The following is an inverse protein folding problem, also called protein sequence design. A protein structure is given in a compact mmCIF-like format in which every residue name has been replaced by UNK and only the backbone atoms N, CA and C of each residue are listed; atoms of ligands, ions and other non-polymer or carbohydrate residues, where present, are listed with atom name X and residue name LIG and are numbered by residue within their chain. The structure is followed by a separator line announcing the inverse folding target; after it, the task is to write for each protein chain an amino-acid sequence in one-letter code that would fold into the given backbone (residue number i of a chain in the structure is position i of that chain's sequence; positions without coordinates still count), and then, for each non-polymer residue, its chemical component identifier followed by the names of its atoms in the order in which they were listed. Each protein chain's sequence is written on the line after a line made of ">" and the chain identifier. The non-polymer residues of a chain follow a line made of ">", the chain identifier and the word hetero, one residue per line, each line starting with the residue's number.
data_IF_110308748836
#
_entry.id   IF_110308748836
#
_cell.length_a   1.000
_cell.length_b   1.000
_cell.length_c   1.000
_cell.angle_alpha   90.00
_cell.angle_beta   90.00
_cell.angle_gamma   90.00
#
_symmetry.space_group_name_H-M   'P 1'
#
loop_
_entity.id
_entity.type
_entity.pdbx_description
1 polymer ?
#
# COMPACT_ATOMS: atom_id res chain seq x y z
N UNK A 1 76.87 -8.23 -46.70
CA UNK A 1 76.56 -8.45 -45.48
C UNK A 1 75.81 -8.10 -45.00
N UNK A 2 74.47 -9.25 -44.93
CA UNK A 2 73.44 -8.97 -44.25
C UNK A 2 73.68 -9.03 -43.07
N UNK A 3 73.09 -8.13 -42.70
CA UNK A 3 72.33 -8.08 -40.94
C UNK A 3 70.93 -7.65 -41.06
N UNK A 4 69.81 -9.16 -39.94
CA UNK A 4 68.74 -9.35 -40.00
C UNK A 4 68.25 -8.29 -38.63
N UNK A 5 67.15 -7.47 -38.73
CA UNK A 5 66.77 -6.77 -37.37
C UNK A 5 65.19 -7.61 -37.66
N UNK A 6 65.38 -8.41 -35.92
CA UNK A 6 63.70 -8.91 -35.83
C UNK A 6 62.91 -7.99 -35.36
N UNK A 7 61.70 -7.56 -35.58
CA UNK A 7 61.00 -7.12 -34.78
C UNK A 7 60.36 -7.48 -34.02
N UNK A 8 60.20 -7.46 -32.70
CA UNK A 8 59.67 -8.08 -31.60
C UNK A 8 57.97 -7.12 -31.35
N UNK A 9 57.37 -7.80 -31.60
CA UNK A 9 55.80 -6.87 -31.35
C UNK A 9 55.31 -7.39 -29.85
N UNK A 10 55.52 -6.08 -28.96
CA UNK A 10 55.04 -6.26 -27.88
C UNK A 10 53.24 -5.73 -27.72
N UNK A 11 52.20 -6.99 -27.91
CA UNK A 11 51.03 -6.99 -27.75
C UNK A 11 50.59 -6.45 -26.01
N UNK A 12 50.34 -5.52 -26.08
CA UNK A 12 50.17 -4.93 -24.35
C UNK A 12 48.27 -5.97 -24.98
N UNK A 13 47.82 -6.30 -23.56
CA UNK A 13 46.55 -6.85 -23.61
C UNK A 13 45.86 -5.97 -22.48
N UNK A 14 44.92 -4.90 -22.90
CA UNK A 14 44.13 -4.15 -22.36
C UNK A 14 43.09 -4.65 -21.56
N UNK A 15 43.68 -5.45 -20.50
CA UNK A 15 42.08 -5.78 -19.68
C UNK A 15 41.18 -4.65 -19.28
N UNK A 16 40.18 -4.91 -20.18
CA UNK A 16 38.51 -3.91 -20.12
C UNK A 16 38.16 -4.41 -18.63
N UNK A 17 38.32 -3.72 -17.29
CA UNK A 17 37.66 -3.86 -16.04
C UNK A 17 36.40 -3.66 -16.22
N UNK A 18 34.94 -4.44 -16.79
CA UNK A 18 34.05 -3.90 -16.88
C UNK A 18 33.60 -3.76 -15.42
N UNK A 19 33.37 -2.59 -14.19
CA UNK A 19 32.86 -2.58 -13.70
C UNK A 19 31.00 -2.32 -13.93
N UNK A 20 30.73 -3.99 -13.77
CA UNK A 20 29.09 -3.66 -13.60
C UNK A 20 28.71 -2.84 -12.96
N UNK A 21 27.58 -1.57 -13.11
CA UNK A 21 27.23 -1.37 -12.32
C UNK A 21 26.05 -2.31 -11.64
N UNK A 22 26.30 -3.48 -10.53
CA UNK A 22 24.99 -3.60 -9.93
C UNK A 22 23.99 -2.73 -9.68
N UNK A 23 23.43 -2.47 -11.09
CA UNK A 23 21.71 -1.99 -10.74
C UNK A 23 21.17 -3.73 -10.20
N UNK A 24 21.08 -2.62 -8.49
CA UNK A 24 19.71 -3.60 -7.62
C UNK A 24 18.62 -3.23 -8.49
N UNK A 25 18.18 -4.17 -9.59
CA UNK A 25 16.90 -3.89 -9.73
C UNK A 25 15.59 -4.10 -8.59
N UNK A 26 15.53 -3.07 -7.46
CA UNK A 26 14.41 -3.50 -6.91
C UNK A 26 13.58 -4.55 -7.36
N UNK A 27 13.73 -5.58 -6.33
CA UNK A 27 12.85 -7.11 -6.58
C UNK A 27 11.42 -6.32 -7.03
N UNK A 28 11.12 -6.84 -8.56
CA UNK A 28 9.98 -6.57 -9.04
C UNK A 28 9.64 -7.86 -8.23
N UNK A 29 8.50 -7.22 -7.48
CA UNK A 29 7.59 -8.26 -6.78
C UNK A 29 6.89 -8.86 -7.90
N UNK A 30 7.37 -9.67 -8.59
CA UNK A 30 6.60 -10.88 -9.41
C UNK A 30 5.12 -11.28 -8.64
N UNK A 31 4.19 -10.35 -8.50
CA UNK A 31 2.81 -10.82 -8.21
C UNK A 31 2.82 -12.07 -8.16
N UNK A 32 3.47 -12.90 -6.65
CA UNK A 32 4.04 -14.57 -6.93
C UNK A 32 2.57 -14.92 -6.53
N UNK A 33 2.45 -15.98 -7.55
CA UNK A 33 1.23 -17.20 -7.43
C UNK A 33 1.36 -17.89 -6.28
N UNK A 34 0.77 -17.97 -4.80
CA UNK A 34 0.75 -18.49 -3.52
C UNK A 34 1.72 -19.79 -3.74
N UNK A 35 2.83 -19.81 -2.79
CA UNK A 35 3.41 -21.01 -2.90
C UNK A 35 3.08 -22.26 -1.47
N UNK A 36 1.93 -22.40 -2.39
CA UNK A 36 1.29 -23.83 -1.90
C UNK A 36 2.03 -24.70 -1.54
N UNK A 37 3.53 -25.08 -2.28
CA UNK A 37 4.48 -26.15 -1.85
C UNK A 37 6.16 -26.15 -0.88
N UNK A 38 5.50 -24.72 -0.20
CA UNK A 38 6.18 -24.22 0.75
C UNK A 38 5.69 -23.88 2.12
N UNK A 39 3.89 -23.52 1.98
CA UNK A 39 3.12 -22.58 3.08
C UNK A 39 2.02 -23.36 3.20
N UNK A 40 1.59 -24.96 2.30
CA UNK A 40 0.51 -26.03 2.92
C UNK A 40 -0.54 -24.89 1.81
N UNK A 41 -1.89 -25.63 2.04
CA UNK A 41 -2.87 -25.56 1.37
C UNK A 41 -3.49 -23.87 1.66
N UNK A 42 -4.36 -23.18 0.52
CA UNK A 42 -4.90 -21.86 0.63
C UNK A 42 -5.97 -22.24 1.82
N UNK A 43 -5.63 -21.17 2.77
CA UNK A 43 -7.14 -21.51 3.81
C UNK A 43 -8.42 -21.62 3.03
N UNK A 44 -9.57 -21.96 4.34
CA UNK A 44 -11.03 -22.62 3.82
C UNK A 44 -11.50 -21.57 4.70
N UNK A 45 -11.98 -20.21 3.78
CA UNK A 45 -12.83 -19.18 4.21
C UNK A 45 -14.59 -19.72 4.03
N UNK A 46 -15.21 -19.37 5.13
CA UNK A 46 -17.04 -19.77 5.37
C UNK A 46 -17.09 -18.07 4.90
N UNK A 47 -18.35 -18.34 3.77
CA UNK A 47 -19.48 -17.04 3.54
C UNK A 47 -19.77 -16.28 4.77
N UNK A 48 -20.09 -14.78 5.11
CA UNK A 48 -20.44 -14.42 5.72
C UNK A 48 -22.19 -14.70 5.91
N UNK A 49 -22.58 -14.36 4.05
CA UNK A 49 -24.15 -14.62 3.92
C UNK A 49 -24.97 -13.65 3.95
N UNK A 50 -24.11 -12.29 4.59
CA UNK A 50 -25.23 -11.27 4.54
C UNK A 50 -23.92 -10.15 4.52
N UNK A 51 -24.31 -8.86 3.77
CA UNK A 51 -23.50 -7.91 3.35
C UNK A 51 -22.95 -6.90 4.26
N UNK A 52 -22.12 -6.56 4.58
CA UNK A 52 -21.14 -6.31 5.54
C UNK A 52 -20.10 -4.85 4.94
N UNK A 53 -20.22 -3.79 5.04
CA UNK A 53 -20.00 -2.56 4.48
C UNK A 53 -18.34 -1.96 5.41
N UNK A 54 -17.71 -2.43 5.14
CA UNK A 54 -15.68 -1.61 5.83
C UNK A 54 -15.76 -0.58 4.58
N UNK A 55 -15.11 0.35 5.29
CA UNK A 55 -14.72 1.70 4.49
C UNK A 55 -13.46 1.81 4.65
N UNK A 56 -12.65 2.27 3.26
CA UNK A 56 -11.29 2.82 3.25
C UNK A 56 -11.25 3.82 3.26
N UNK A 57 -10.29 4.79 4.47
CA UNK A 57 -9.89 6.10 4.39
C UNK A 57 -8.47 5.89 4.02
N UNK A 58 -8.29 6.53 2.51
CA UNK A 58 -6.77 7.11 2.40
C UNK A 58 -6.80 8.46 2.62
N UNK A 59 -5.77 8.85 3.26
CA UNK A 59 -5.29 10.13 4.23
C UNK A 59 -3.63 10.57 3.50
N UNK A 60 -4.10 11.23 2.43
CA UNK A 60 -2.69 11.63 1.67
C UNK A 60 -1.61 12.51 3.36
N UNK A 61 -0.83 12.53 3.84
CA UNK A 61 0.49 13.35 4.28
C UNK A 61 1.61 13.22 3.92
N UNK A 62 2.36 13.88 4.79
CA UNK A 62 3.53 14.28 4.82
C UNK A 62 4.60 14.91 6.11
N UNK A 63 5.38 14.48 6.31
CA UNK A 63 6.35 14.45 7.46
C UNK A 63 6.80 16.34 7.33
N UNK A 64 6.76 17.39 6.97
CA UNK A 64 6.51 18.30 6.53
C UNK A 64 5.48 19.20 6.56
N UNK A 65 4.40 18.53 6.66
CA UNK A 65 3.12 18.95 6.12
C UNK A 65 2.56 19.61 7.64
N UNK A 66 2.94 20.92 8.30
CA UNK A 66 2.53 21.09 9.39
C UNK A 66 0.80 20.91 10.14
N UNK A 67 -0.06 21.10 8.85
CA UNK A 67 -1.37 21.12 9.27
C UNK A 67 -2.08 18.88 9.44
N UNK A 68 -1.19 18.27 8.44
CA UNK A 68 -1.45 16.96 8.65
C UNK A 68 -1.96 16.10 9.64
N UNK A 69 -0.82 16.70 11.23
CA UNK A 69 -1.59 15.51 12.72
C UNK A 69 -2.84 16.05 12.20
N UNK A 70 -3.44 17.28 12.11
CA UNK A 70 -4.78 17.29 12.75
C UNK A 70 -5.72 16.61 11.48
N UNK A 71 -5.23 15.92 10.58
CA UNK A 71 -5.77 14.90 9.86
C UNK A 71 -5.81 13.59 10.70
N UNK A 72 -4.43 13.41 11.31
CA UNK A 72 -4.12 12.07 12.01
C UNK A 72 -4.99 12.06 13.22
N UNK A 73 -5.11 12.87 13.72
CA UNK A 73 -6.33 13.39 15.34
C UNK A 73 -8.04 12.87 14.77
N UNK A 74 -8.08 13.05 13.53
CA UNK A 74 -9.40 12.79 13.13
C UNK A 74 -9.27 11.29 12.42
N UNK A 75 -8.46 10.88 11.88
CA UNK A 75 -8.22 9.77 11.39
C UNK A 75 -8.28 8.42 12.77
N UNK A 76 -7.50 8.84 13.69
CA UNK A 76 -7.50 7.85 15.02
C UNK A 76 -8.90 7.77 15.53
N UNK A 77 -9.71 9.09 15.51
CA UNK A 77 -10.93 8.87 16.66
C UNK A 77 -12.37 8.29 15.37
N UNK A 78 -11.39 8.21 14.03
CA UNK A 78 -12.81 7.10 13.77
C UNK A 78 -12.83 5.54 13.04
N UNK A 79 -11.02 5.63 13.34
CA UNK A 79 -10.33 4.11 13.75
C UNK A 79 -10.81 3.85 15.31
N UNK A 80 -11.08 4.77 15.99
CA UNK A 80 -12.17 3.79 17.17
C UNK A 80 -13.36 3.70 17.40
N UNK A 81 -14.12 4.68 16.68
CA UNK A 81 -15.30 4.76 16.49
C UNK A 81 -15.69 3.40 15.93
N UNK A 82 -15.09 2.91 14.53
CA UNK A 82 -15.64 1.82 13.24
C UNK A 82 -14.78 0.35 14.00
N UNK A 83 -13.75 0.84 14.49
CA UNK A 83 -12.55 -0.67 14.81
C UNK A 83 -12.29 -1.35 13.08
N UNK A 84 -12.73 -2.44 12.89
CA UNK A 84 -12.77 -3.12 12.05
C UNK A 84 -12.94 -3.30 10.88
N UNK A 85 -14.58 -1.91 10.97
CA UNK A 85 -14.59 -1.41 9.90
C UNK A 85 -14.44 -0.62 9.10
N UNK A 86 -13.25 0.50 9.38
CA UNK A 86 -11.91 1.19 8.99
C UNK A 86 -11.22 0.80 8.66
N UNK A 87 -10.42 0.51 7.31
CA UNK A 87 -9.11 0.68 7.20
C UNK A 87 -8.62 1.73 6.68
N UNK A 88 -7.96 2.53 7.29
CA UNK A 88 -6.58 3.74 7.50
C UNK A 88 -5.61 3.79 7.05
N UNK A 89 -4.95 3.95 5.63
CA UNK A 89 -3.53 3.91 5.10
C UNK A 89 -3.66 5.25 5.31
N UNK A 90 -1.95 5.72 5.64
CA UNK A 90 -1.69 6.87 5.30
C UNK A 90 -0.35 7.09 4.48
N UNK A 91 -1.24 7.68 3.12
CA UNK A 91 -0.14 8.16 2.49
C UNK A 91 0.94 9.51 2.10
N UNK A 92 2.21 9.11 2.39
CA UNK A 92 3.17 9.48 2.29
C UNK A 92 3.67 9.88 0.66
N UNK A 93 2.86 10.97 0.07
CA UNK A 93 3.42 11.18 -0.95
C UNK A 93 3.54 12.92 -1.10
N UNK A 94 4.10 12.82 -2.40
CA UNK A 94 4.37 14.45 -3.36
C UNK A 94 5.15 15.55 -2.12
N UNK A 95 5.59 16.42 -2.51
CA UNK A 95 6.34 17.72 -2.16
C UNK A 95 6.56 17.77 -0.55
N UNK A 96 5.40 17.55 0.24
CA UNK A 96 5.72 17.48 1.80
C UNK A 96 5.83 15.92 2.56
N UNK A 97 6.27 15.30 1.53
CA UNK A 97 6.62 13.96 2.35
C UNK A 97 8.05 13.58 1.61
N UNK A 98 8.71 14.57 1.04
CA UNK A 98 10.18 14.48 0.41
C UNK A 98 11.59 14.33 1.76
N UNK A 99 12.46 13.48 1.34
CA UNK A 99 13.03 14.08 2.60
C UNK A 99 14.00 15.13 2.12
N UNK A 100 13.92 15.99 3.15
CA UNK A 100 14.62 17.28 3.63
C UNK A 100 15.29 17.45 4.94
N UNK A 101 16.87 17.46 4.50
CA UNK A 101 17.60 16.63 5.97
C UNK A 101 17.97 18.69 6.10
N UNK A 102 18.53 18.43 7.56
CA UNK A 102 18.68 17.54 8.69
C UNK A 102 17.63 17.75 9.39
N UNK A 103 16.27 18.21 9.22
CA UNK A 103 15.04 17.85 9.94
C UNK A 103 13.96 16.75 10.21
N UNK A 104 14.05 16.92 7.95
CA UNK A 104 13.74 15.25 7.81
C UNK A 104 14.15 14.25 6.97
N UNK A 105 15.15 13.49 7.38
CA UNK A 105 16.47 13.02 6.52
C UNK A 105 15.68 11.57 5.82
N UNK A 106 14.32 10.82 6.33
CA UNK A 106 13.55 9.79 5.67
C UNK A 106 12.54 10.24 4.56
N UNK A 107 13.23 9.17 3.59
CA UNK A 107 11.74 8.56 2.60
C UNK A 107 10.65 7.60 2.96
N UNK A 108 9.41 8.52 3.23
CA UNK A 108 8.77 7.85 3.17
C UNK A 108 7.79 7.60 2.21
N UNK A 109 8.12 7.98 1.03
CA UNK A 109 7.18 7.99 -0.18
C UNK A 109 7.21 6.55 -0.66
N UNK A 110 6.24 6.50 -1.68
CA UNK A 110 5.80 5.00 -2.00
C UNK A 110 5.36 4.95 -3.63
N UNK A 111 5.88 4.17 -4.59
CA UNK A 111 5.70 4.40 -5.63
C UNK A 111 3.89 4.59 -6.00
N UNK A 112 3.20 3.93 -5.48
CA UNK A 112 1.98 3.89 -5.32
C UNK A 112 1.40 4.75 -4.71
N UNK A 113 1.83 5.35 -3.62
CA UNK A 113 1.85 6.38 -2.61
C UNK A 113 1.68 8.39 -3.70
N UNK A 114 3.01 7.96 -4.53
CA UNK A 114 2.68 9.29 -5.59
C UNK A 114 1.74 8.95 -6.61
N UNK A 115 1.89 7.61 -7.44
CA UNK A 115 0.53 7.76 -8.17
C UNK A 115 -0.54 7.68 -7.61
N UNK A 116 -1.13 7.72 -6.16
CA UNK A 116 -2.11 8.01 -6.30
C UNK A 116 -2.53 9.49 -5.76
N UNK A 117 -1.69 9.82 -5.33
CA UNK A 117 -1.77 11.68 -5.05
C UNK A 117 -1.20 12.55 -6.53
N UNK A 118 -0.57 12.09 -7.15
CA UNK A 118 -0.13 12.63 -8.61
C UNK A 118 -1.07 12.48 -9.41
N UNK A 119 -0.99 11.08 -9.48
CA UNK A 119 -1.52 10.82 -11.21
C UNK A 119 -3.66 10.64 -11.20
N UNK A 120 -3.62 10.04 -10.11
CA UNK A 120 -5.11 9.95 -9.57
C UNK A 120 -5.90 10.78 -9.39
N UNK A 121 -5.72 11.62 -8.07
CA UNK A 121 -5.96 12.86 -7.40
C UNK A 121 -5.67 14.19 -8.58
N UNK A 122 -4.38 14.33 -8.77
CA UNK A 122 -3.69 15.29 -9.43
C UNK A 122 -3.13 16.43 -8.93
N UNK A 123 -3.03 16.07 -7.92
CA UNK A 123 -2.69 17.89 -7.04
C UNK A 123 -2.21 17.14 -5.96
N UNK A 124 -0.83 17.54 -5.62
CA UNK A 124 -0.46 17.77 -4.18
C UNK A 124 -0.75 18.71 -3.35
N UNK A 125 -2.13 18.23 -2.86
CA UNK A 125 -2.34 18.91 -1.22
C UNK A 125 -2.97 18.41 -0.38
N UNK A 126 -2.14 18.76 0.99
CA UNK A 126 -2.47 18.13 2.29
C UNK A 126 -2.36 19.08 3.31
N UNK A 127 -3.21 18.45 4.32
CA UNK A 127 -4.22 17.07 4.71
C UNK A 127 -5.52 17.43 3.45
N UNK A 128 -5.24 16.02 2.74
CA UNK A 128 -6.46 15.53 2.33
C UNK A 128 -6.56 14.12 2.21
N UNK A 129 -8.09 13.59 2.32
CA UNK A 129 -8.26 11.91 2.07
C UNK A 129 -9.30 11.39 0.93
N UNK A 130 -9.24 10.16 1.09
CA UNK A 130 -10.25 9.94 -0.21
C UNK A 130 -11.28 8.93 0.57
N UNK A 131 -12.61 8.72 0.50
CA UNK A 131 -12.86 7.67 1.50
C UNK A 131 -13.91 6.66 0.00
N UNK A 132 -13.55 5.33 0.01
CA UNK A 132 -14.15 4.31 -0.77
C UNK A 132 -13.66 4.92 -2.05
N UNK A 133 -12.86 6.14 -2.48
CA UNK A 133 -12.72 6.95 -3.75
C UNK A 133 -13.69 6.84 -4.17
N UNK A 134 -15.11 7.72 -3.93
CA UNK A 134 -16.36 7.72 -3.83
C UNK A 134 -16.25 9.50 -4.32
N UNK A 135 -17.33 9.87 -4.93
CA UNK A 135 -17.92 8.92 -5.95
C UNK A 135 -16.77 8.95 -7.38
N UNK A 136 -15.85 8.95 -7.21
CA UNK A 136 -14.40 8.58 -8.03
C UNK A 136 -13.05 8.88 -7.76
N UNK A 137 -12.03 8.18 -8.15
CA UNK A 137 -10.38 8.00 -7.49
C UNK A 137 -10.12 9.60 -7.19
N UNK A 138 -10.02 10.49 -8.14
CA UNK A 138 -10.11 11.88 -7.92
C UNK A 138 -10.87 12.66 -6.97
N UNK A 139 -11.83 12.24 -6.16
CA UNK A 139 -12.26 13.06 -5.29
C UNK A 139 -11.76 12.91 -4.19
N UNK A 140 -11.63 13.76 -3.34
CA UNK A 140 -10.83 14.18 -2.12
C UNK A 140 -11.07 14.95 -1.66
N UNK A 141 -11.08 15.07 0.21
CA UNK A 141 -12.07 15.77 0.85
C UNK A 141 -10.67 16.04 2.41
N UNK A 142 -11.61 17.44 2.99
CA UNK A 142 -10.73 17.94 3.66
C UNK A 142 -11.04 17.02 4.99
N UNK A 143 -10.10 17.08 6.01
CA UNK A 143 -10.19 16.11 7.57
C UNK A 143 -11.66 16.06 7.76
N UNK A 144 -11.84 17.69 8.08
CA UNK A 144 -13.05 18.18 8.62
C UNK A 144 -14.40 17.28 8.06
N UNK A 145 -14.49 16.55 6.73
CA UNK A 145 -15.73 16.58 6.14
C UNK A 145 -15.26 14.78 6.45
N UNK A 146 -14.21 14.28 6.89
CA UNK A 146 -14.26 12.23 6.96
C UNK A 146 -15.17 11.95 7.59
N UNK A 147 -15.42 12.13 9.01
CA UNK A 147 -16.68 11.56 9.69
C UNK A 147 -17.97 11.97 8.88
N UNK A 148 -18.32 12.57 8.19
CA UNK A 148 -19.52 12.62 7.51
C UNK A 148 -19.37 11.48 6.41
N UNK A 149 -17.84 11.61 5.46
CA UNK A 149 -17.89 10.85 4.59
C UNK A 149 -18.12 9.42 5.06
N UNK A 150 -17.60 8.86 6.19
CA UNK A 150 -17.14 7.89 6.48
C UNK A 150 -18.39 7.28 6.82
N UNK A 151 -19.43 7.92 7.82
CA UNK A 151 -20.77 7.31 8.14
C UNK A 151 -21.23 7.61 6.95
N UNK A 152 -21.61 7.98 6.13
CA UNK A 152 -22.31 7.92 4.50
C UNK A 152 -21.72 6.56 4.25
N UNK A 153 -20.39 6.53 4.03
CA UNK A 153 -19.85 5.15 3.16
C UNK A 153 -20.34 3.18 4.05
N UNK A 154 -20.01 3.99 5.55
CA UNK A 154 -20.75 2.87 6.23
C UNK A 154 -21.98 2.36 5.95
N UNK A 155 -22.93 3.16 6.01
CA UNK A 155 -24.45 2.99 5.80
C UNK A 155 -24.58 2.56 4.18
N UNK A 156 -23.81 2.38 3.55
CA UNK A 156 -24.03 1.72 2.27
C UNK A 156 -24.24 0.09 2.54
N UNK A 157 -24.90 -0.53 1.73
CA UNK A 157 -25.07 -1.91 1.26
C UNK A 157 -24.04 -2.58 0.00
N UNK A 158 -23.33 -2.91 0.85
CA UNK A 158 -21.92 -3.55 -0.85
C UNK A 158 -22.62 -4.49 -1.45
N UNK A 159 -22.21 -4.38 -2.67
CA UNK A 159 -22.37 -5.81 -3.56
C UNK A 159 -21.57 -6.89 -3.02
N UNK A 160 -20.27 -6.89 -2.21
CA UNK A 160 -19.77 -8.08 -1.85
C UNK A 160 -19.23 -7.60 -0.52
N UNK A 161 -18.81 -8.81 0.47
CA UNK A 161 -18.28 -9.15 0.96
C UNK A 161 -16.74 -9.46 0.57
N UNK A 162 -15.66 -9.20 1.34
CA UNK A 162 -14.37 -9.56 1.69
C UNK A 162 -13.75 -10.09 3.03
N UNK A 163 -12.70 -11.02 3.21
CA UNK A 163 -12.70 -11.67 4.20
C UNK A 163 -10.72 -11.40 3.75
N UNK A 164 -9.83 -11.62 4.83
CA UNK A 164 -8.53 -12.20 4.84
C UNK A 164 -7.77 -12.49 5.49
N UNK A 165 -6.82 -13.34 5.55
CA UNK A 165 -5.60 -14.16 6.34
C UNK A 165 -4.30 -13.52 5.59
N UNK A 166 -3.85 -13.35 6.60
CA UNK A 166 -1.83 -12.81 6.06
C UNK A 166 -0.89 -13.82 7.06
N UNK A 167 0.23 -13.72 6.81
CA UNK A 167 0.83 -14.05 7.74
C UNK A 167 2.19 -13.73 7.22
N UNK A 168 3.54 -13.75 8.41
CA UNK A 168 4.35 -13.59 7.76
C UNK A 168 5.76 -14.38 8.30
N UNK A 169 6.58 -14.75 7.18
CA UNK A 169 6.92 -16.36 6.60
C UNK A 169 8.78 -15.94 7.42
N UNK A 170 9.34 -15.58 8.96
CA UNK A 170 11.10 -15.19 8.87
C UNK A 170 11.81 -15.94 8.08
N UNK A 171 11.32 -17.37 7.95
CA UNK A 171 12.64 -18.09 7.65
C UNK A 171 12.90 -17.63 6.11
N UNK A 172 11.65 -17.33 5.31
CA UNK A 172 12.03 -17.31 3.97
C UNK A 172 12.10 -15.86 3.55
N UNK A 173 11.66 -15.00 4.32
CA UNK A 173 11.57 -13.31 4.13
C UNK A 173 10.06 -13.27 3.38
N UNK A 174 9.31 -14.07 3.48
CA UNK A 174 8.25 -13.74 2.70
C UNK A 174 6.98 -13.13 3.50
N UNK A 175 6.01 -12.67 3.09
CA UNK A 175 4.38 -12.80 3.48
C UNK A 175 3.75 -13.05 2.98
N UNK A 176 2.54 -14.05 3.40
CA UNK A 176 1.49 -14.58 2.56
C UNK A 176 0.04 -13.68 2.89
N UNK A 177 -0.66 -13.51 1.44
CA UNK A 177 -2.17 -13.06 1.91
C UNK A 177 -2.53 -14.24 1.37
N UNK A 178 -4.08 -13.86 2.25
CA UNK A 178 -4.80 -14.79 1.13
C UNK A 178 -6.96 -13.96 1.28
N UNK A 179 -7.08 -13.41 0.52
CA UNK A 179 -8.45 -12.65 0.34
C UNK A 179 -9.22 -13.57 -0.71
N UNK A 180 -10.01 -13.69 0.68
CA UNK A 180 -11.89 -14.07 0.29
C UNK A 180 -12.48 -12.78 -0.45
N UNK A 181 -13.64 -13.38 -1.72
CA UNK A 181 -14.32 -12.47 -1.58
C UNK A 181 -15.76 -13.60 -1.93
N UNK A 182 -16.92 -12.59 -1.75
CA UNK A 182 -18.19 -13.04 -1.56
C UNK A 182 -19.49 -12.00 -2.64
N UNK A 183 -19.67 -12.17 -3.36
CA UNK A 183 -20.42 -11.82 -4.31
C UNK A 183 -22.00 -11.44 -4.01
N UNK A 184 -22.38 -10.29 -3.87
CA UNK A 184 -24.09 -10.45 -3.90
C UNK A 184 -24.98 -10.28 -5.18
N UNK A 185 -24.10 -9.52 -5.98
CA UNK A 185 -25.18 -8.82 -6.80
C UNK A 185 -24.39 -8.92 -8.20
N UNK A 186 -25.32 -8.62 -9.78
CA UNK A 186 -24.81 -9.36 -10.77
C UNK A 186 -23.81 -7.79 -11.37
N UNK A 187 -22.57 -8.15 -11.50
CA UNK A 187 -22.09 -6.50 -11.70
C UNK A 187 -21.23 -6.95 -13.26
N UNK A 188 -21.40 -5.55 -14.15
CA UNK A 188 -20.63 -5.66 -15.37
C UNK A 188 -18.69 -5.13 -15.10
N UNK A 189 -18.20 -5.45 -15.57
CA UNK A 189 -16.82 -4.84 -16.25
C UNK A 189 -15.95 -5.77 -15.05
N UNK A 190 -14.38 -5.39 -15.36
CA UNK A 190 -13.15 -5.94 -14.44
C UNK A 190 -13.28 -5.28 -12.95
N UNK A 191 -12.87 -6.37 -12.13
CA UNK A 191 -12.64 -5.54 -10.56
C UNK A 191 -11.64 -6.16 -10.34
N UNK A 192 -10.79 -5.61 -9.46
CA UNK A 192 -9.34 -5.44 -8.87
C UNK A 192 -9.19 -5.86 -7.64
N UNK A 193 -8.15 -6.65 -7.39
CA UNK A 193 -8.30 -6.79 -5.83
C UNK A 193 -6.73 -5.62 -6.10
N UNK A 194 -6.49 -4.48 -4.72
CA UNK A 194 -5.24 -3.99 -4.39
C UNK A 194 -4.99 -4.81 -2.87
N UNK A 195 -3.78 -4.77 -2.59
CA UNK A 195 -2.91 -5.59 -1.40
C UNK A 195 -1.90 -4.58 -1.41
N UNK A 196 -2.43 -4.05 0.17
CA UNK A 196 -1.24 -2.88 0.51
C UNK A 196 -0.40 -3.38 2.09
N UNK A 197 0.42 -3.05 2.14
CA UNK A 197 1.24 -3.13 3.66
C UNK A 197 1.14 -1.89 4.32
N UNK A 198 0.87 -1.93 5.64
CA UNK A 198 1.08 -0.65 6.35
C UNK A 198 1.97 -1.01 7.80
N UNK A 199 2.18 0.05 7.89
CA UNK A 199 3.20 -0.04 9.40
C UNK A 199 2.66 1.04 10.36
N UNK A 200 3.00 0.99 11.80
CA UNK A 200 2.38 1.69 12.79
C UNK A 200 3.43 1.71 13.49
N UNK A 201 3.64 3.07 14.39
CA UNK A 201 4.67 2.85 15.94
C UNK A 201 5.98 3.06 14.82
N UNK A 202 5.65 3.98 13.80
CA UNK A 202 7.41 4.46 13.36
C UNK A 202 7.44 5.85 13.64
N UNK A 203 8.37 5.73 14.60
CA UNK A 203 8.88 7.30 15.22
C UNK A 203 10.08 8.01 14.32
N UNK A 204 9.60 9.33 13.95
CA UNK A 204 10.03 9.97 13.16
C UNK A 204 9.49 11.49 13.49
N UNK A 205 10.87 12.62 12.90
CA UNK A 205 10.31 13.95 12.61
C UNK A 205 8.76 14.09 11.80
N UNK A 206 7.99 15.00 12.72
CA UNK A 206 7.10 15.70 12.36
C UNK A 206 6.71 17.23 12.63
N UNK A 207 6.54 18.13 11.56
CA UNK A 207 5.60 19.23 11.74
C UNK A 207 4.16 19.41 12.15
N UNK A 208 3.96 19.62 13.06
CA UNK A 208 2.63 20.24 13.76
C UNK A 208 2.28 21.38 14.09
N UNK A 209 2.01 22.62 13.14
CA UNK A 209 1.87 23.54 13.10
C UNK A 209 0.12 24.08 14.53
N UNK A 210 0.47 24.90 15.33
CA UNK A 210 0.03 25.05 16.52
C UNK A 210 0.13 24.02 17.73
N UNK A 211 1.11 22.91 17.61
CA UNK A 211 1.56 22.47 18.84
C UNK A 211 2.67 23.01 19.57
N UNK A 212 2.93 22.88 20.61
CA UNK A 212 4.44 23.46 21.04
C UNK A 212 5.45 22.58 22.04
N UNK A 213 6.46 21.94 21.38
CA UNK A 213 6.77 22.85 20.08
C UNK A 213 6.07 22.21 18.60
N UNK A 214 6.24 23.45 17.86
CA UNK A 214 5.57 22.84 16.55
C UNK A 214 6.55 21.82 15.25
N UNK A 215 7.76 21.59 15.73
CA UNK A 215 8.73 20.13 15.10
C UNK A 215 8.79 19.41 16.31
N UNK A 216 8.06 18.56 15.92
CA UNK A 216 8.00 16.90 17.27
C UNK A 216 9.18 16.04 16.59
N UNK A 217 10.19 15.52 17.31
CA UNK A 217 11.41 14.95 16.80
C UNK A 217 10.66 13.34 16.85
N UNK A 218 10.07 13.33 18.07
CA UNK A 218 9.41 11.85 18.26
C UNK A 218 7.92 11.89 17.96
N UNK A 219 7.48 11.87 16.50
CA UNK A 219 6.36 11.95 16.27
C UNK A 219 5.84 10.34 16.42
N UNK A 220 4.54 9.46 16.82
CA UNK A 220 4.29 8.27 16.51
C UNK A 220 3.84 8.38 15.05
N UNK A 221 4.25 7.76 14.12
CA UNK A 221 3.11 7.53 12.83
C UNK A 221 2.75 6.39 12.58
N UNK A 222 1.53 6.45 12.16
CA UNK A 222 0.07 5.37 12.25
C UNK A 222 -0.31 4.90 10.77
N UNK A 223 -0.12 3.53 10.71
CA UNK A 223 -1.14 3.22 9.28
C UNK A 223 -0.09 3.80 7.99
N UNK A 224 1.07 4.11 7.80
CA UNK A 224 1.98 4.53 7.09
C UNK A 224 2.24 3.69 6.04
N UNK A 225 1.62 3.73 4.47
CA UNK A 225 2.24 3.24 3.57
C UNK A 225 3.56 2.63 3.44
N UNK A 226 3.78 1.10 3.14
CA UNK A 226 5.09 0.62 2.90
C UNK A 226 5.15 -0.08 1.64
N UNK A 227 4.28 -0.43 0.88
CA UNK A 227 4.26 -1.50 0.26
C UNK A 227 2.70 -1.56 -0.34
N UNK A 228 3.21 -2.29 -1.77
CA UNK A 228 1.90 -2.96 -2.49
C UNK A 228 2.35 -4.82 -2.94
N UNK A 229 1.67 -5.18 -2.92
CA UNK A 229 1.59 -6.81 -3.12
C UNK A 229 1.11 -6.94 -4.99
N UNK A 230 0.30 -6.15 -5.29
CA UNK A 230 -0.55 -5.67 -6.65
C UNK A 230 -0.30 -4.68 -6.91
N UNK A 231 0.76 -3.74 -7.05
CA UNK A 231 1.10 -2.99 -7.65
C UNK A 231 -0.58 -1.64 -7.11
N UNK A 232 -0.19 -0.26 -7.83
CA UNK A 232 -0.98 1.30 -7.39
C UNK A 232 -2.78 0.33 -8.07
N UNK A 233 -2.81 -0.29 -9.16
CA UNK A 233 -4.16 -0.23 -9.78
C UNK A 233 -4.25 -1.82 -9.46
N UNK A 234 -3.57 -2.42 -8.95
CA UNK A 234 -4.34 -3.91 -8.35
C UNK A 234 -4.16 -4.81 -9.41
N UNK A 235 -4.76 -6.00 -9.29
CA UNK A 235 -4.87 -7.11 -10.65
C UNK A 235 -6.49 -7.63 -10.75
N UNK A 236 -7.20 -7.43 -12.33
CA UNK A 236 -7.96 -8.17 -12.02
C UNK A 236 -8.45 -9.31 -12.05
N UNK A 237 -9.56 -9.59 -10.64
CA UNK A 237 -9.15 -10.83 -10.08
C UNK A 237 -10.80 -11.41 -10.28
N UNK A 238 -12.05 -10.71 -10.88
CA UNK A 238 -13.36 -10.83 -11.09
C UNK A 238 -13.55 -9.84 -12.83
N UNK A 239 -14.41 -10.94 -14.06
CA UNK A 239 -14.88 -10.15 -14.63
C UNK A 239 -15.87 -10.20 -14.89
N UNK A 240 -17.27 -9.60 -14.93
CA UNK A 240 -18.56 -9.74 -14.78
C UNK A 240 -18.78 -10.62 -13.81
N UNK A 241 -18.32 -10.49 -12.21
CA UNK A 241 -19.16 -11.26 -11.06
C UNK A 241 -20.51 -11.74 -10.99
N UNK A 242 -21.14 -12.30 -10.59
CA UNK A 242 -22.41 -13.24 -10.69
C UNK A 242 -22.52 -13.23 -8.66
N UNK A 243 -24.23 -12.39 -8.31
CA UNK A 243 -24.67 -12.63 -7.56
C UNK A 243 -24.19 -14.34 -6.76
N UNK A 244 -23.58 -14.65 -5.45
CA UNK A 244 -23.60 -16.40 -4.92
C UNK A 244 -22.25 -16.72 -5.05
N UNK A 245 -21.49 -15.43 -6.36
CA UNK A 245 -20.28 -16.17 -6.58
C UNK A 245 -19.05 -15.71 -5.69
N UNK A 246 -17.87 -16.96 -5.52
CA UNK A 246 -17.13 -16.71 -4.02
C UNK A 246 -16.15 -16.79 -4.78
N UNK A 247 -14.83 -16.22 -4.67
CA UNK A 247 -13.20 -16.08 -4.89
C UNK A 247 -12.47 -16.45 -3.95
N UNK A 248 -11.52 -17.16 -3.93
CA UNK A 248 -10.13 -16.98 -3.18
C UNK A 248 -9.41 -16.55 -3.90
N UNK A 249 -8.22 -15.68 -3.80
CA UNK A 249 -7.31 -14.63 -4.33
C UNK A 249 -5.74 -14.81 -3.16
N UNK A 250 -4.72 -15.53 -3.51
CA UNK A 250 -3.44 -15.54 -2.82
C UNK A 250 -2.16 -15.69 -3.05
N UNK A 251 -1.47 -15.29 -2.31
CA UNK A 251 -0.12 -14.28 -3.25
C UNK A 251 0.90 -14.70 -2.15
N UNK A 252 2.13 -14.88 -2.48
CA UNK A 252 3.07 -15.19 -1.41
C UNK A 252 4.28 -13.89 -1.71
N UNK A 253 4.70 -13.02 -1.18
CA UNK A 253 5.29 -11.91 -1.04
C UNK A 253 6.55 -11.88 -0.82
N UNK A 254 7.52 -10.45 -1.15
CA UNK A 254 8.89 -10.57 -0.47
C UNK A 254 8.88 -9.79 0.76
N UNK A 255 9.22 -9.65 1.67
CA UNK A 255 9.47 -9.22 2.72
C UNK A 255 10.88 -7.97 3.02
N UNK A 256 10.70 -6.44 3.06
CA UNK A 256 11.56 -5.76 3.18
C UNK A 256 11.99 -6.13 4.60
N UNK A 257 13.42 -6.35 4.91
CA UNK A 257 13.84 -6.49 6.52
C UNK A 257 13.68 -5.41 7.46
N UNK A 258 13.48 -4.35 6.93
CA UNK A 258 13.66 -3.13 7.61
C UNK A 258 11.84 -2.86 8.02
N UNK A 259 11.07 -3.58 7.82
CA UNK A 259 9.54 -3.09 8.41
C UNK A 259 9.25 -4.19 9.68
N UNK A 260 8.78 -3.75 10.82
CA UNK A 260 8.22 -4.28 11.56
C UNK A 260 7.45 -5.67 11.47
N UNK A 261 7.74 -6.63 11.35
CA UNK A 261 6.09 -7.43 11.54
C UNK A 261 5.46 -7.61 12.22
N UNK A 262 5.46 -7.21 13.12
CA UNK A 262 4.65 -6.81 14.19
C UNK A 262 3.84 -5.59 14.60
N UNK A 263 4.42 -4.73 13.91
CA UNK A 263 3.82 -3.40 13.87
C UNK A 263 3.21 -3.17 12.24
N UNK A 264 3.01 -4.36 11.15
CA UNK A 264 2.20 -4.17 9.81
C UNK A 264 1.03 -4.89 10.19
N UNK A 265 0.22 -4.06 9.40
CA UNK A 265 -1.55 -4.64 9.05
C UNK A 265 -1.43 -4.62 7.36
N UNK A 266 -2.05 -5.55 7.14
CA UNK A 266 -2.13 -6.00 5.16
C UNK A 266 -3.60 -5.21 4.92
N UNK A 267 -3.87 -4.31 4.08
CA UNK A 267 -4.98 -3.58 4.13
C UNK A 267 -5.37 -3.91 2.07
N UNK A 268 -6.65 -4.72 2.49
CA UNK A 268 -7.14 -5.48 0.73
C UNK A 268 -8.50 -4.89 0.33
N UNK A 269 -8.32 -4.00 -1.11
CA UNK A 269 -9.61 -4.07 -1.06
C UNK A 269 -9.90 -3.99 -3.02
N UNK A 270 -11.29 -4.30 -3.07
CA UNK A 270 -11.74 -4.75 -4.19
C UNK A 270 -12.08 -3.36 -4.92
N UNK A 271 -11.64 -2.83 -5.86
CA UNK A 271 -11.83 -1.56 -7.20
C UNK A 271 -13.00 -1.89 -8.21
N UNK A 272 -13.50 -0.92 -8.50
CA UNK A 272 -13.85 -1.07 -9.78
C UNK A 272 -13.92 -0.73 -10.91
N UNK A 273 -12.65 -1.45 -11.92
CA UNK A 273 -11.92 -1.04 -13.29
C UNK A 273 -10.72 -0.58 -12.32
N UNK A 274 -10.22 0.09 -13.54
CA UNK A 274 -8.57 1.11 -12.93
C UNK A 274 -8.90 2.18 -11.88
N UNK A 275 -8.53 1.92 -10.89
CA UNK A 275 -8.64 3.54 -10.11
C UNK A 275 -10.50 3.71 -9.34
N UNK A 276 -11.37 2.79 -10.29
CA UNK A 276 -12.70 2.96 -9.59
C UNK A 276 -12.74 2.91 -8.24
N UNK A 277 -13.87 3.41 -7.55
CA UNK A 277 -14.97 3.42 -6.68
C UNK A 277 -14.34 1.88 -6.13
N UNK A 278 -14.17 1.74 -4.22
CA UNK A 278 -13.70 1.10 -3.62
C UNK A 278 -15.10 0.23 -2.98
N UNK A 279 -15.13 -1.38 -3.56
CA UNK A 279 -16.38 -1.79 -3.21
C UNK A 279 -16.26 -2.39 -1.82
N UNK A 280 -15.62 -3.21 -1.16
CA UNK A 280 -14.99 -3.61 0.14
C UNK A 280 -13.73 -2.91 0.28
N UNK A 281 -13.18 -3.38 1.35
CA UNK A 281 -12.01 -3.92 2.40
C UNK A 281 -12.05 -4.98 3.42
N UNK A 282 -11.33 -5.41 3.32
CA UNK A 282 -10.85 -5.74 4.61
C UNK A 282 -9.51 -5.68 5.32
N UNK A 283 -9.08 -5.81 6.48
CA UNK A 283 -7.65 -5.67 7.04
C UNK A 283 -7.56 -6.65 8.13
N UNK A 284 -6.02 -6.91 8.27
CA UNK A 284 -5.26 -8.20 9.11
C UNK A 284 -4.20 -7.37 9.46
N UNK A 285 -4.11 -7.69 10.85
CA UNK A 285 -1.94 -8.03 11.61
C UNK A 285 -1.66 -9.07 10.49
N UNK A 286 -0.36 -8.77 10.24
CA UNK A 286 0.53 -9.27 9.81
C UNK A 286 0.85 -10.88 10.81
N UNK A 287 0.94 -10.36 12.33
CA UNK A 287 1.30 -11.25 13.15
C UNK A 287 0.32 -10.93 14.42
N UNK A 288 -0.49 -11.48 14.48
CA UNK A 288 -2.09 -11.66 15.32
C UNK A 288 -1.81 -10.95 16.51
#
# INVERSE_FOLDING_TARGET
>A
MKTNLKNGLFSAFVALLLTGCDVIEQPIIESGTYRSDLYGPVPVFTPEGTPHQRVLLEDFTGHDCGNCPNGHVVAANLQETYNDDLAVVAVHAGSLAQPLPPEFPDDWTTEEGEYYLLTQVGQDIMPKGRVNRLPGASTIHSPSAWTAKVGEAIAQVPAMNMQIEADYQATNQHWNVHVFSEWFENLTGDYRLVILLTESGIVAPQLWYGNDPEFIEEYDHEHMLRASGTGATGFVVASNPQGGQTLTNSYTLNWNSEWNPDSCEVVAFITEGDNGRVLNVAKTKLIP
#
